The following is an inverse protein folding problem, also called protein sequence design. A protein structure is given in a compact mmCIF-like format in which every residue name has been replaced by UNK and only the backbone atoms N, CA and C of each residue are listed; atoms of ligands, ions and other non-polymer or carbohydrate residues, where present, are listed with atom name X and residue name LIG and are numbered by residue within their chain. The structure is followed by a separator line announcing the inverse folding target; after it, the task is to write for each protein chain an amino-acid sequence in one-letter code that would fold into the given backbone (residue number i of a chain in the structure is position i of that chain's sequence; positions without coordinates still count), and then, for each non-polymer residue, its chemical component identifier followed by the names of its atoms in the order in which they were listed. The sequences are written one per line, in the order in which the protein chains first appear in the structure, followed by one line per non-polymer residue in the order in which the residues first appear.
data_IF_550958063817
#
_entry.id   IF_550958063817
#
_cell.length_a   1.000
_cell.length_b   1.000
_cell.length_c   1.000
_cell.angle_alpha   90.00
_cell.angle_beta   90.00
_cell.angle_gamma   90.00
#
_symmetry.space_group_name_H-M   'P 1'
#
loop_
_entity.id
_entity.type
_entity.pdbx_description
1 polymer ?
#
# COMPACT_ATOMS: atom_id res chain seq x y z
N UNK A 1 7.38 -3.22 -14.17
CA UNK A 1 8.26 -2.15 -13.80
C UNK A 1 7.74 -1.06 -14.03
N UNK A 2 7.26 -0.16 -12.86
CA UNK A 2 6.59 1.33 -13.22
C UNK A 2 7.77 2.09 -13.74
N UNK A 3 7.26 2.62 -14.46
CA UNK A 3 7.72 4.05 -15.50
C UNK A 3 7.43 5.32 -14.72
N UNK A 4 8.65 6.19 -13.81
CA UNK A 4 7.76 7.28 -13.62
C UNK A 4 7.68 8.33 -14.18
N UNK A 5 6.67 8.97 -14.96
CA UNK A 5 5.91 10.00 -15.66
C UNK A 5 6.39 11.22 -15.18
N UNK A 6 6.40 12.23 -16.29
CA UNK A 6 6.15 13.18 -15.15
C UNK A 6 4.89 13.61 -14.51
N UNK A 7 4.93 14.24 -13.12
CA UNK A 7 4.00 14.49 -12.27
C UNK A 7 3.52 13.82 -11.36
N UNK A 8 4.33 12.27 -12.01
CA UNK A 8 3.13 11.01 -11.73
C UNK A 8 3.78 10.62 -9.79
N UNK A 9 2.49 10.48 -8.87
CA UNK A 9 2.74 9.78 -7.24
C UNK A 9 3.20 8.65 -7.45
N UNK A 10 4.47 8.77 -6.92
CA UNK A 10 5.20 7.87 -6.74
C UNK A 10 5.48 7.40 -5.36
N UNK A 11 5.31 6.29 -4.87
CA UNK A 11 5.99 6.05 -3.53
C UNK A 11 7.47 5.11 -3.69
N UNK A 12 8.23 5.53 -2.88
CA UNK A 12 9.47 5.37 -2.73
C UNK A 12 10.62 5.31 -1.34
N UNK A 13 11.23 4.04 -1.40
CA UNK A 13 12.22 3.71 -0.01
C UNK A 13 13.36 4.32 -0.62
N UNK A 14 14.43 3.70 0.32
CA UNK A 14 15.71 3.94 0.00
C UNK A 14 16.27 3.30 -1.37
N UNK A 15 15.51 2.24 -1.51
CA UNK A 15 16.46 1.18 -2.96
C UNK A 15 15.44 1.42 -3.80
N UNK A 16 14.53 2.45 -4.14
CA UNK A 16 13.76 2.79 -5.24
C UNK A 16 12.07 2.86 -5.13
N UNK A 17 11.61 2.66 -6.19
CA UNK A 17 9.89 2.71 -6.42
C UNK A 17 9.26 1.24 -6.22
N UNK A 18 8.54 1.67 -4.79
CA UNK A 18 7.60 0.90 -4.60
C UNK A 18 6.28 0.97 -4.95
N UNK A 19 5.69 1.94 -5.69
CA UNK A 19 4.62 2.19 -6.25
C UNK A 19 3.79 3.18 -7.17
N UNK A 20 3.58 3.14 -7.88
CA UNK A 20 2.63 4.31 -8.47
C UNK A 20 1.31 4.41 -8.49
N UNK A 21 0.64 5.47 -8.10
CA UNK A 21 -0.96 5.77 -7.89
C UNK A 21 -1.41 5.22 -8.91
N UNK A 22 -0.93 5.28 -10.13
CA UNK A 22 -1.78 5.32 -11.18
C UNK A 22 -1.09 4.01 -12.07
N UNK A 23 -0.27 3.63 -11.93
CA UNK A 23 0.38 2.14 -12.74
C UNK A 23 0.07 0.88 -11.50
N UNK A 24 0.18 1.22 -10.24
CA UNK A 24 0.09 0.17 -9.15
C UNK A 24 1.37 0.08 -8.69
N UNK A 25 1.40 -1.31 -7.89
CA UNK A 25 3.08 -1.97 -7.34
C UNK A 25 3.85 -2.21 -8.57
N UNK A 26 5.53 -1.73 -8.05
CA UNK A 26 6.40 -2.09 -8.67
C UNK A 26 6.20 -3.46 -9.09
N UNK A 27 6.92 -3.85 -9.98
CA UNK A 27 7.39 -5.66 -10.18
C UNK A 27 8.40 -6.12 -9.38
N UNK A 28 9.20 -5.55 -8.31
CA UNK A 28 10.08 -5.69 -7.21
C UNK A 28 9.20 -5.87 -6.07
N UNK A 29 8.30 -5.58 -6.02
CA UNK A 29 7.40 -5.45 -4.55
C UNK A 29 6.33 -6.08 -4.79
N UNK A 30 6.13 -6.61 -5.93
CA UNK A 30 4.67 -7.39 -6.09
C UNK A 30 4.45 -8.76 -5.30
N UNK A 31 3.40 -8.58 -4.18
CA UNK A 31 3.05 -10.11 -3.24
C UNK A 31 2.84 -11.21 -4.54
N UNK A 32 3.77 -12.14 -4.00
CA UNK A 32 4.04 -13.89 -4.65
C UNK A 32 3.18 -14.86 -3.52
N UNK A 33 2.93 -16.00 -4.49
CA UNK A 33 2.88 -17.32 -3.61
C UNK A 33 3.74 -17.59 -2.73
N UNK A 34 5.21 -16.76 -2.67
CA UNK A 34 6.29 -16.88 -1.53
C UNK A 34 6.30 -15.82 -0.54
N UNK A 35 5.16 -14.99 -0.87
CA UNK A 35 5.59 -14.05 0.10
C UNK A 35 5.17 -14.48 1.65
N UNK A 36 5.88 -14.27 2.80
CA UNK A 36 5.43 -14.32 4.37
C UNK A 36 4.98 -13.11 4.65
N UNK A 37 5.23 -11.72 4.42
CA UNK A 37 5.02 -10.58 5.09
C UNK A 37 4.47 -9.77 4.16
N UNK A 38 3.78 -9.14 4.65
CA UNK A 38 3.19 -8.03 3.46
C UNK A 38 2.97 -6.66 4.55
N UNK A 39 3.71 -5.30 3.84
CA UNK A 39 3.21 -3.48 4.31
C UNK A 39 1.94 -3.30 3.06
N UNK A 40 0.94 -3.05 4.05
CA UNK A 40 -0.07 -2.04 2.97
C UNK A 40 0.23 -0.61 3.00
N UNK A 41 0.38 0.20 2.18
CA UNK A 41 0.70 1.19 2.26
C UNK A 41 -0.63 1.69 1.25
N UNK A 42 -1.28 2.96 1.69
CA UNK A 42 -2.67 4.00 1.11
C UNK A 42 -1.99 5.09 0.94
N UNK A 43 -2.03 5.50 0.23
CA UNK A 43 -1.86 7.16 -0.39
C UNK A 43 -3.08 7.52 -1.16
N UNK A 44 -3.49 8.83 -1.19
CA UNK A 44 -4.50 9.09 -1.72
C UNK A 44 -4.88 10.15 -2.74
N UNK A 45 -5.69 10.24 -3.56
CA UNK A 45 -5.84 11.42 -4.44
C UNK A 45 -6.71 12.70 -3.40
N UNK A 46 -6.22 14.02 -3.41
CA UNK A 46 -6.72 15.05 -3.12
C UNK A 46 -8.24 14.87 -2.59
N UNK A 47 -8.59 14.98 -1.71
CA UNK A 47 -10.09 14.96 -1.30
C UNK A 47 -10.69 13.80 -0.44
N UNK A 48 -10.12 12.56 -0.18
CA UNK A 48 -10.09 11.13 0.34
C UNK A 48 -9.89 12.05 1.56
N UNK A 49 -10.79 11.55 2.75
CA UNK A 49 -10.92 11.23 4.20
C UNK A 49 -9.67 10.59 5.03
N UNK A 50 -9.38 11.01 6.23
CA UNK A 50 -8.51 10.37 7.05
C UNK A 50 -9.23 8.62 7.04
N UNK A 51 -10.81 9.26 7.89
CA UNK A 51 -11.72 8.30 8.02
C UNK A 51 -12.09 6.96 6.79
N UNK A 52 -11.88 7.50 5.62
CA UNK A 52 -12.46 6.54 4.83
C UNK A 52 -11.29 6.03 4.53
N UNK A 53 -9.65 6.20 4.53
CA UNK A 53 -8.05 5.75 4.59
C UNK A 53 -8.30 4.86 5.41
N UNK A 54 -8.53 5.07 7.00
CA UNK A 54 -8.81 4.44 8.12
C UNK A 54 -10.03 3.12 8.28
N UNK A 55 -11.02 3.14 8.01
CA UNK A 55 -11.62 2.26 7.37
C UNK A 55 -11.94 1.71 6.37
N UNK A 56 -10.89 1.76 5.41
CA UNK A 56 -10.09 1.18 4.53
C UNK A 56 -9.25 -0.15 4.88
N UNK A 57 -8.08 0.43 5.41
CA UNK A 57 -7.27 -0.25 5.90
C UNK A 57 -7.69 -1.42 6.34
N UNK A 58 -8.48 -1.02 8.06
CA UNK A 58 -8.81 -1.80 8.80
C UNK A 58 -9.52 -3.37 8.15
N UNK A 59 -10.68 -3.21 7.46
CA UNK A 59 -11.07 -3.72 6.07
C UNK A 59 -9.94 -4.61 5.30
N UNK A 60 -9.49 -4.05 4.90
CA UNK A 60 -8.14 -4.90 4.44
C UNK A 60 -7.42 -5.90 5.19
N UNK A 61 -6.99 -5.35 6.73
CA UNK A 61 -6.03 -5.97 7.51
C UNK A 61 -7.17 -7.07 7.91
N UNK A 62 -8.46 -6.85 8.21
CA UNK A 62 -9.61 -7.96 8.65
C UNK A 62 -9.67 -8.82 7.62
N UNK A 63 -9.34 -9.13 6.66
CA UNK A 63 -9.72 -9.96 5.25
C UNK A 63 -8.15 -10.69 5.29
N UNK A 64 -7.02 -10.28 5.31
CA UNK A 64 -5.66 -10.74 5.51
C UNK A 64 -5.46 -11.08 6.58
N UNK A 65 -6.09 -11.20 7.68
CA UNK A 65 -6.06 -11.71 9.22
C UNK A 65 -6.52 -12.89 9.05
N UNK A 66 -8.08 -12.87 8.27
CA UNK A 66 -9.07 -13.78 8.71
C UNK A 66 -8.74 -15.01 7.07
N UNK A 67 -8.01 -14.59 5.97
CA UNK A 67 -7.98 -15.19 5.22
C UNK A 67 -6.43 -16.07 4.82
N UNK A 68 -5.71 -14.69 5.02
CA UNK A 68 -4.25 -14.69 5.08
C UNK A 68 -3.71 -15.50 6.36
N UNK A 69 -4.28 -16.03 7.19
CA UNK A 69 -3.64 -16.05 8.68
C UNK A 69 -2.21 -15.09 8.99
N UNK A 70 -2.77 -13.44 8.57
CA UNK A 70 -1.97 -12.98 8.82
C UNK A 70 -2.16 -12.13 10.15
N UNK A 71 -1.16 -12.05 11.22
CA UNK A 71 -1.30 -11.30 12.53
C UNK A 71 -0.87 -9.32 12.52
N UNK A 72 -1.87 -8.98 13.11
CA UNK A 72 -1.44 -7.59 12.96
C UNK A 72 -0.77 -7.11 14.16
N UNK A 73 0.37 -6.12 13.08
CA UNK A 73 1.67 -6.66 14.16
C UNK A 73 1.36 -4.87 14.20
N UNK A 74 0.72 -3.89 13.84
CA UNK A 74 0.59 -2.46 13.97
C UNK A 74 0.47 -1.77 12.79
N UNK A 75 -0.47 -1.07 12.73
CA UNK A 75 -0.80 0.02 11.52
C UNK A 75 -0.93 1.97 12.48
N UNK A 76 -0.62 2.73 11.34
CA UNK A 76 -0.89 4.06 10.97
C UNK A 76 -1.23 5.26 9.98
N UNK A 77 -2.32 5.72 10.00
CA UNK A 77 -2.31 6.99 9.06
C UNK A 77 -1.77 7.97 9.38
N UNK A 78 -0.90 8.66 8.33
CA UNK A 78 -0.09 9.52 8.32
C UNK A 78 -0.48 10.95 7.78
N UNK A 79 -0.86 11.83 8.00
CA UNK A 79 -1.62 13.01 7.56
C UNK A 79 -0.20 13.42 6.24
N UNK A 80 -0.85 14.03 5.19
CA UNK A 80 0.12 14.95 3.98
C UNK A 80 0.21 16.03 4.50
#
# INVERSE_FOLDING_TARGET
MVRCKEREIVLRDQEGTVCSLFQGPDFKTKVNPSTKNIVVYVFTAPGVQEEQVSNGIQLALEILGKFGNGKDPWWKVFKA
#
